data_IF_727614595769
#
_entry.id   IF_727614595769
#
_cell.length_a   1.000
_cell.length_b   1.000
_cell.length_c   1.000
_cell.angle_alpha   90.00
_cell.angle_beta   90.00
_cell.angle_gamma   90.00
#
_symmetry.space_group_name_H-M   'P 1'
#
loop_
_entity.id
_entity.type
_entity.pdbx_description
1 polymer ?
#
# COMPACT_ATOMS: atom_id res chain seq x y z
N UNK A 1 20.35 -2.03 -52.15
CA UNK A 1 21.70 -2.19 -52.37
C UNK A 1 22.33 -2.41 -50.60
N UNK A 2 23.48 -3.20 -50.55
CA UNK A 2 24.09 -3.15 -49.07
C UNK A 2 25.20 -2.46 -49.36
N UNK A 3 25.19 -1.48 -47.61
CA UNK A 3 26.15 -0.70 -47.38
C UNK A 3 27.56 -1.49 -46.65
N UNK A 4 28.63 -1.47 -46.88
CA UNK A 4 29.99 -1.80 -46.22
C UNK A 4 30.41 -0.52 -45.05
N UNK A 5 31.31 -0.99 -44.64
CA UNK A 5 32.09 -0.18 -43.06
C UNK A 5 33.60 0.46 -44.05
N UNK A 6 33.54 1.83 -44.52
CA UNK A 6 34.61 1.90 -45.63
C UNK A 6 35.86 2.08 -45.09
N UNK A 7 36.30 2.42 -43.59
CA UNK A 7 37.67 2.73 -42.99
C UNK A 7 36.97 2.01 -41.47
N UNK A 8 38.29 1.74 -40.95
CA UNK A 8 38.66 1.20 -39.40
C UNK A 8 39.74 1.67 -38.81
N UNK A 9 40.13 2.06 -37.58
CA UNK A 9 41.69 1.93 -37.12
C UNK A 9 41.33 0.93 -35.53
N UNK A 10 39.88 0.36 -35.88
CA UNK A 10 39.33 -0.54 -34.17
C UNK A 10 40.74 -1.64 -34.75
N UNK A 11 41.18 -1.90 -33.31
CA UNK A 11 42.04 -3.08 -33.00
C UNK A 11 43.46 -3.07 -34.09
N UNK A 12 43.77 -1.98 -34.57
CA UNK A 12 45.41 -2.02 -35.22
C UNK A 12 46.28 -1.53 -34.00
N UNK A 13 46.49 -0.60 -33.18
CA UNK A 13 47.35 -1.12 -32.05
C UNK A 13 47.28 -1.81 -31.11
N UNK A 14 46.43 -2.18 -30.34
CA UNK A 14 46.23 -4.05 -30.35
C UNK A 14 47.22 -4.97 -31.21
N UNK A 15 46.66 -4.98 -32.77
CA UNK A 15 47.79 -5.96 -33.13
C UNK A 15 49.50 -5.80 -33.22
N UNK A 16 49.64 -4.06 -33.31
CA UNK A 16 51.14 -3.73 -33.41
C UNK A 16 52.04 -4.47 -31.82
N UNK A 17 51.02 -4.11 -31.02
CA UNK A 17 51.73 -4.47 -29.81
C UNK A 17 51.38 -6.07 -28.92
N UNK A 18 50.69 -6.87 -29.96
CA UNK A 18 50.65 -8.80 -29.65
C UNK A 18 51.84 -9.18 -29.10
N UNK A 19 52.75 -8.49 -30.27
CA UNK A 19 53.91 -9.32 -29.67
C UNK A 19 54.98 -8.21 -28.79
N UNK A 20 54.76 -7.96 -28.24
CA UNK A 20 55.39 -7.34 -27.09
C UNK A 20 55.35 -7.47 -25.23
N UNK A 21 53.61 -8.62 -25.61
CA UNK A 21 54.11 -9.37 -24.59
C UNK A 21 54.74 -10.54 -24.36
N UNK A 22 55.91 -9.75 -22.88
CA UNK A 22 56.66 -10.90 -22.71
C UNK A 22 56.18 -12.73 -22.27
N UNK A 23 56.82 -13.89 -23.17
CA UNK A 23 56.58 -14.85 -23.05
C UNK A 23 56.49 -15.44 -21.63
N UNK A 24 57.17 -15.40 -20.93
CA UNK A 24 56.82 -15.37 -19.68
C UNK A 24 55.77 -15.40 -18.60
N UNK A 25 55.01 -14.68 -19.27
CA UNK A 25 53.46 -13.78 -18.75
C UNK A 25 52.22 -15.65 -19.17
N UNK A 26 52.15 -15.30 -20.73
CA UNK A 26 51.63 -16.71 -20.93
C UNK A 26 51.39 -17.94 -20.81
N UNK A 27 53.01 -17.97 -20.27
CA UNK A 27 53.32 -19.63 -19.81
C UNK A 27 53.42 -19.61 -18.28
N UNK A 28 53.24 -18.65 -17.70
CA UNK A 28 52.81 -18.55 -16.19
C UNK A 28 51.54 -18.53 -16.05
N UNK A 29 50.45 -18.03 -16.96
CA UNK A 29 49.13 -17.65 -16.47
C UNK A 29 48.59 -19.61 -17.18
N UNK A 30 49.28 -20.00 -18.18
CA UNK A 30 49.03 -21.59 -18.30
C UNK A 30 48.81 -21.98 -17.59
N UNK A 31 50.23 -22.45 -17.06
CA UNK A 31 50.26 -23.28 -15.40
C UNK A 31 49.67 -22.79 -14.30
N UNK A 32 49.10 -21.88 -13.97
CA UNK A 32 48.28 -21.21 -12.86
C UNK A 32 46.75 -22.14 -13.21
N UNK A 33 46.52 -21.71 -14.55
CA UNK A 33 45.06 -22.72 -15.33
C UNK A 33 45.24 -24.26 -15.00
N UNK A 34 46.31 -24.85 -15.30
CA UNK A 34 46.72 -26.42 -15.40
C UNK A 34 46.66 -26.63 -13.95
N UNK A 35 47.12 -26.40 -12.95
CA UNK A 35 46.89 -26.65 -11.62
C UNK A 35 46.04 -26.04 -11.00
N UNK A 36 45.19 -25.47 -11.18
CA UNK A 36 43.91 -24.87 -10.41
C UNK A 36 43.13 -25.73 -9.62
N UNK A 37 43.31 -27.39 -10.07
CA UNK A 37 42.05 -28.25 -9.73
C UNK A 37 42.47 -28.94 -8.53
N UNK A 38 44.24 -28.99 -8.45
CA UNK A 38 44.93 -28.85 -6.96
C UNK A 38 43.85 -28.60 -5.86
N UNK A 39 43.78 -27.34 -6.38
CA UNK A 39 42.97 -26.36 -4.91
C UNK A 39 41.16 -27.10 -4.49
N UNK A 40 40.94 -27.46 -5.94
CA UNK A 40 39.19 -27.41 -6.22
C UNK A 40 38.43 -27.86 -5.34
N UNK A 41 38.98 -28.96 -4.06
CA UNK A 41 38.03 -29.49 -3.20
C UNK A 41 38.39 -28.54 -1.60
N UNK A 42 38.87 -28.07 -1.90
CA UNK A 42 39.31 -27.18 -0.75
C UNK A 42 38.39 -25.50 -1.02
N UNK A 43 38.46 -25.15 -2.14
CA UNK A 43 37.29 -24.23 -2.40
C UNK A 43 35.72 -24.45 -2.72
N UNK A 44 35.73 -25.43 -2.95
CA UNK A 44 34.35 -26.39 -2.80
C UNK A 44 33.95 -26.33 -1.30
N UNK A 45 34.90 -26.56 -0.70
CA UNK A 45 34.52 -26.51 0.87
C UNK A 45 34.37 -25.43 1.70
N UNK A 46 34.84 -24.25 1.24
CA UNK A 46 35.06 -23.00 1.37
C UNK A 46 33.05 -22.23 0.85
N UNK A 47 33.11 -22.42 -0.07
CA UNK A 47 32.14 -22.13 -0.92
C UNK A 47 30.96 -22.43 -0.37
N UNK A 48 30.68 -23.56 0.11
CA UNK A 48 29.55 -24.13 0.85
C UNK A 48 29.33 -23.83 1.85
N UNK A 49 30.13 -23.68 3.06
CA UNK A 49 30.14 -22.91 4.09
C UNK A 49 29.57 -21.06 3.82
N UNK A 50 30.17 -20.48 2.35
CA UNK A 50 29.62 -19.36 2.60
C UNK A 50 28.54 -19.44 2.20
N UNK A 51 28.18 -20.35 1.18
CA UNK A 51 26.52 -20.69 0.65
C UNK A 51 25.49 -20.21 2.01
N UNK A 52 25.96 -21.73 3.11
CA UNK A 52 25.12 -22.29 4.67
C UNK A 52 24.92 -20.53 5.37
N UNK A 53 26.45 -20.15 5.65
CA UNK A 53 26.39 -18.75 5.82
C UNK A 53 25.32 -17.56 5.65
N UNK A 54 25.37 -17.65 4.17
CA UNK A 54 23.99 -16.90 3.67
C UNK A 54 22.79 -17.06 3.81
N UNK A 55 22.48 -18.73 3.87
CA UNK A 55 21.16 -19.08 3.96
C UNK A 55 20.88 -18.78 5.45
N UNK A 56 21.78 -19.01 6.78
CA UNK A 56 21.15 -18.40 8.21
C UNK A 56 20.58 -17.16 7.63
N UNK A 57 21.66 -16.54 7.28
CA UNK A 57 21.65 -14.72 7.54
C UNK A 57 20.12 -14.25 6.75
N UNK A 58 19.59 -14.74 5.67
CA UNK A 58 18.68 -14.87 5.03
C UNK A 58 17.63 -15.26 5.81
N UNK A 59 17.49 -16.79 6.11
CA UNK A 59 16.36 -16.58 7.18
C UNK A 59 16.39 -16.11 8.21
N UNK A 60 17.30 -15.44 8.95
CA UNK A 60 17.24 -14.69 10.07
C UNK A 60 16.62 -13.77 9.57
N UNK A 61 16.63 -12.71 8.21
CA UNK A 61 16.19 -11.46 8.11
C UNK A 61 15.43 -11.70 7.53
N UNK A 62 14.45 -13.22 7.19
CA UNK A 62 13.08 -13.19 6.86
C UNK A 62 12.66 -13.49 7.84
N UNK A 63 13.12 -13.75 9.42
CA UNK A 63 12.23 -13.87 10.47
C UNK A 63 12.63 -12.64 11.32
N UNK A 64 12.52 -11.33 11.17
CA UNK A 64 12.91 -10.35 11.83
C UNK A 64 12.12 -9.46 12.45
N UNK A 65 11.70 -10.45 13.40
CA UNK A 65 11.06 -10.57 14.84
C UNK A 65 11.39 -10.45 16.01
N UNK A 66 12.13 -9.99 16.99
CA UNK A 66 11.33 -8.56 17.78
C UNK A 66 11.78 -7.03 17.56
N UNK A 67 12.66 -6.72 16.96
CA UNK A 67 14.04 -5.81 17.08
C UNK A 67 12.83 -4.33 17.01
N UNK A 68 12.21 -3.89 17.71
CA UNK A 68 10.73 -3.29 17.94
C UNK A 68 10.76 -1.64 17.61
N UNK A 69 11.25 -1.27 15.94
CA UNK A 69 11.44 -0.24 15.27
C UNK A 69 10.65 0.95 15.26
N UNK A 70 11.08 1.95 16.61
CA UNK A 70 10.33 3.00 17.27
C UNK A 70 10.08 3.99 15.60
N UNK A 71 9.80 3.57 15.26
CA UNK A 71 9.42 4.77 13.79
C UNK A 71 8.15 5.68 14.29
N UNK A 72 8.78 7.03 13.67
CA UNK A 72 7.92 7.83 14.86
C UNK A 72 6.59 7.97 13.81
N UNK A 73 4.99 7.36 13.50
CA UNK A 73 4.65 7.95 11.93
C UNK A 73 4.53 9.46 12.05
N UNK A 74 4.80 9.93 11.18
CA UNK A 74 4.77 11.44 10.61
C UNK A 74 3.19 11.87 10.79
N UNK A 75 3.50 12.91 10.71
CA UNK A 75 1.67 13.42 11.01
C UNK A 75 1.22 14.19 9.68
N UNK A 76 1.30 13.36 8.45
CA UNK A 76 1.09 14.01 6.78
C UNK A 76 -0.08 13.03 6.67
N UNK A 77 -0.68 12.01 7.18
CA UNK A 77 -1.77 11.23 6.31
C UNK A 77 -2.89 12.06 5.96
N UNK A 78 -3.06 13.38 6.38
CA UNK A 78 -4.03 14.10 5.18
C UNK A 78 -3.38 14.21 3.87
N UNK A 79 -2.38 14.68 3.97
CA UNK A 79 -1.60 14.64 2.88
C UNK A 79 -1.29 13.54 1.78
N UNK A 80 -0.81 12.52 2.45
CA UNK A 80 -0.47 11.53 1.68
C UNK A 80 -1.68 10.80 1.32
N UNK A 81 -2.90 10.90 1.76
CA UNK A 81 -4.38 10.51 1.42
C UNK A 81 -4.69 10.95 -0.40
N UNK A 82 -4.47 12.63 0.14
CA UNK A 82 -5.00 13.32 -1.19
C UNK A 82 -3.92 13.15 -1.94
N UNK A 83 -2.53 12.88 -2.05
CA UNK A 83 -1.81 12.19 -3.04
C UNK A 83 -1.85 11.12 -3.98
N UNK A 84 -2.64 9.65 -2.71
CA UNK A 84 -2.87 9.23 -3.26
C UNK A 84 -4.24 8.92 -4.11
N UNK A 85 -5.48 9.61 -3.74
CA UNK A 85 -6.99 10.24 -4.23
C UNK A 85 -6.47 10.26 -5.81
N UNK A 86 -5.43 11.24 -5.95
CA UNK A 86 -5.12 12.56 -7.21
C UNK A 86 -4.54 11.52 -8.28
N UNK A 87 -3.70 10.08 -7.63
CA UNK A 87 -2.75 8.95 -8.48
C UNK A 87 -3.10 8.50 -9.25
N UNK A 88 -3.61 8.61 -10.97
CA UNK A 88 -4.26 7.73 -11.86
C UNK A 88 -4.33 6.26 -11.99
N UNK A 89 -3.63 5.38 -11.25
CA UNK A 89 -3.42 4.14 -11.06
C UNK A 89 -4.41 3.34 -10.24
N UNK A 90 -3.76 4.58 -8.73
CA UNK A 90 -4.10 3.77 -7.25
C UNK A 90 -5.29 4.46 -6.89
N UNK A 91 -5.79 5.42 -6.98
CA UNK A 91 -7.38 6.63 -6.76
C UNK A 91 -8.05 6.42 -7.55
N UNK A 92 -8.41 5.61 -8.26
CA UNK A 92 -9.23 5.02 -9.74
C UNK A 92 -10.23 4.58 -8.51
N UNK A 93 -10.66 3.72 -7.75
CA UNK A 93 -11.45 2.73 -6.86
C UNK A 93 -11.85 3.91 -5.64
N UNK A 94 -10.63 5.10 -5.48
CA UNK A 94 -11.26 5.93 -4.44
C UNK A 94 -12.56 7.16 -5.25
N UNK A 95 -11.40 7.81 -5.96
CA UNK A 95 -12.71 8.39 -6.87
C UNK A 95 -13.51 8.05 -7.23
N UNK A 96 -13.62 6.77 -7.54
CA UNK A 96 -15.36 6.19 -8.26
C UNK A 96 -16.17 6.04 -7.29
N UNK A 97 -15.42 6.22 -5.53
CA UNK A 97 -16.60 5.83 -4.52
C UNK A 97 -16.85 7.27 -4.22
N UNK A 98 -16.38 8.08 -4.26
CA UNK A 98 -16.45 9.43 -3.87
C UNK A 98 -17.49 9.95 -4.99
N UNK A 99 -17.26 9.73 -6.08
CA UNK A 99 -18.24 10.17 -7.36
C UNK A 99 -19.73 9.46 -6.78
N UNK A 100 -19.84 8.26 -6.39
CA UNK A 100 -20.78 7.80 -6.51
C UNK A 100 -21.29 8.12 -5.21
N UNK A 101 -20.68 8.53 -4.27
CA UNK A 101 -21.12 9.18 -3.05
C UNK A 101 -22.05 10.48 -2.78
N UNK A 102 -21.63 11.39 -3.90
CA UNK A 102 -21.57 12.79 -4.13
C UNK A 102 -23.17 12.23 -4.96
N UNK A 103 -23.27 11.42 -5.96
CA UNK A 103 -24.60 11.15 -7.01
C UNK A 103 -25.70 10.74 -5.95
N UNK A 104 -25.40 9.54 -5.42
CA UNK A 104 -26.41 8.53 -4.51
C UNK A 104 -26.46 9.69 -3.38
N UNK A 105 -27.28 10.75 -2.90
CA UNK A 105 -28.31 11.09 -2.19
C UNK A 105 -29.77 10.00 -1.85
N UNK A 106 -29.16 9.41 -1.13
CA UNK A 106 -29.69 8.59 0.08
C UNK A 106 -30.59 9.22 0.70
N UNK A 107 -31.75 9.51 0.64
CA UNK A 107 -32.70 10.23 1.90
C UNK A 107 -32.87 8.97 2.64
N UNK A 108 -32.62 8.94 3.90
CA UNK A 108 -32.94 8.28 5.09
C UNK A 108 -34.10 8.47 5.00
N UNK A 109 -35.06 7.50 4.87
CA UNK A 109 -36.78 6.99 4.84
C UNK A 109 -37.01 7.44 6.44
N UNK A 110 -37.01 8.49 6.83
CA UNK A 110 -37.63 8.42 7.88
C UNK A 110 -39.12 8.26 7.94
N UNK A 111 -40.00 7.30 9.03
CA UNK A 111 -41.09 6.65 8.78
C UNK A 111 -41.72 8.19 9.68
N UNK A 112 -42.83 7.95 9.16
CA UNK A 112 -43.64 9.38 9.79
C UNK A 112 -44.02 9.19 10.91
N UNK A 113 -44.05 10.25 11.90
CA UNK A 113 -45.16 10.56 13.05
C UNK A 113 -46.00 11.90 12.43
N UNK A 114 -47.44 11.72 12.59
CA UNK A 114 -47.76 12.69 11.48
C UNK A 114 -47.88 13.84 12.14
N UNK A 115 -47.55 14.79 11.69
CA UNK A 115 -48.10 16.29 11.51
C UNK A 115 -49.32 16.57 10.46
N UNK A 116 -50.32 16.46 11.05
CA UNK A 116 -51.82 17.21 10.17
C UNK A 116 -52.18 18.74 10.34
N UNK A 117 -51.66 19.57 8.88
CA UNK A 117 -51.85 20.51 8.66
C UNK A 117 -52.33 20.97 7.44
N UNK A 118 -53.82 20.76 7.04
CA UNK A 118 -54.44 21.35 6.21
C UNK A 118 -56.11 22.10 6.18
N UNK A 119 -55.90 23.41 6.24
CA UNK A 119 -57.28 24.15 6.62
C UNK A 119 -58.19 24.13 5.33
N UNK A 120 -59.40 24.13 5.29
CA UNK A 120 -60.46 24.76 4.80
C UNK A 120 -61.99 24.77 4.84
N UNK A 121 -62.58 25.69 5.19
CA UNK A 121 -63.71 25.61 6.02
C UNK A 121 -65.02 25.41 4.98
N UNK A 122 -66.75 24.08 5.59
CA UNK A 122 -67.39 24.57 5.70
C UNK A 122 -67.98 24.32 6.72
N UNK A 123 -69.43 24.95 6.93
CA UNK A 123 -70.42 24.85 7.84
C UNK A 123 -71.69 23.64 7.19
N UNK A 124 -72.42 23.11 8.34
CA UNK A 124 -72.93 23.63 9.52
C UNK A 124 -73.48 22.54 10.46
N UNK A 125 -74.03 23.01 11.52
CA UNK A 125 -75.25 22.49 12.64
C UNK A 125 -75.13 21.30 13.11
N UNK A 126 -74.65 20.94 14.34
CA UNK A 126 -75.82 20.67 15.32
C UNK A 126 -75.35 20.44 16.79
N UNK A 127 -76.08 20.64 17.28
CA UNK A 127 -76.34 20.77 19.28
C UNK A 127 -76.87 19.55 19.75
N UNK A 128 -76.75 19.45 21.22
CA UNK A 128 -75.83 19.32 22.41
C UNK A 128 -75.04 18.35 23.11
N UNK A 129 -74.31 18.59 24.16
CA UNK A 129 -74.19 18.25 24.96
C UNK A 129 -74.20 17.17 25.58
N UNK A 130 -74.54 16.28 26.97
CA UNK A 130 -72.90 16.33 27.51
C UNK A 130 -72.64 15.32 29.03
N UNK A 131 -71.41 15.68 29.65
CA UNK A 131 -71.08 14.38 30.91
C UNK A 131 -70.62 13.25 30.81
N UNK A 132 -69.64 12.67 31.27
CA UNK A 132 -69.14 12.81 32.63
C UNK A 132 -67.95 12.85 33.26
N UNK A 133 -68.07 13.13 34.46
CA UNK A 133 -66.32 13.16 35.01
C UNK A 133 -66.93 11.29 36.26
N UNK A 134 -65.49 11.11 36.64
CA UNK A 134 -65.58 11.84 37.89
C UNK A 134 -64.01 12.20 38.66
N UNK A 135 -63.85 13.41 39.53
CA UNK A 135 -62.57 13.11 40.26
C UNK A 135 -62.56 12.08 41.61
N UNK A 136 -60.95 12.24 41.46
CA UNK A 136 -59.81 12.06 43.03
C UNK A 136 -59.04 11.85 42.54
N UNK A 137 -58.12 11.59 43.48
CA UNK A 137 -57.66 12.65 44.65
C UNK A 137 -56.55 13.44 44.81
N UNK A 138 -56.35 14.18 45.95
CA UNK A 138 -55.18 15.08 46.14
C UNK A 138 -54.02 14.89 46.50
N UNK A 139 -52.92 15.24 46.63
CA UNK A 139 -51.27 14.70 47.12
C UNK A 139 -50.83 14.42 48.55
N UNK A 140 -50.05 13.79 49.08
CA UNK A 140 -48.99 14.76 50.18
C UNK A 140 -47.46 13.65 49.58
N UNK A 141 -46.19 14.09 49.73
CA UNK A 141 -46.10 15.63 50.28
C UNK A 141 -44.52 16.22 50.01
N UNK A 142 -43.97 16.92 50.59
CA UNK A 142 -42.03 17.16 50.08
C UNK A 142 -41.32 15.73 50.62
N UNK A 143 -40.38 15.81 50.49
CA UNK A 143 -38.86 15.92 50.80
C UNK A 143 -38.47 15.89 52.15
N UNK A 144 -36.80 15.87 52.42
CA UNK A 144 -35.84 14.82 51.69
C UNK A 144 -34.55 14.42 52.37
N UNK A 145 -34.13 13.55 52.25
CA UNK A 145 -32.76 13.54 52.70
C UNK A 145 -32.22 12.45 51.34
#
# INVERSE_FOLDING_TARGET
>A
MAKSKNHTTHNQSQKWHRNGVDPKFPRNMCFAKKYNEKGLKKMQGNNTKAMSARAEAIKALVKPKEVKAKIPKGRSCKLSRLAYIAHPKLGKRACARIAKGLRLCKPKAENQTKAHSTASAAAPASVPAPAQAPKSAQAPTKAPE
#
